data_IF_579685723352
#
_entry.id   IF_579685723352
#
_cell.length_a   1.000
_cell.length_b   1.000
_cell.length_c   1.000
_cell.angle_alpha   90.00
_cell.angle_beta   90.00
_cell.angle_gamma   90.00
#
_symmetry.space_group_name_H-M   'P 1'
#
loop_
_entity.id
_entity.type
_entity.pdbx_description
1 polymer ?
#
# COMPACT_ATOMS: atom_id res chain seq x y z
N UNK A 1 21.70 -10.88 7.60
CA UNK A 1 20.28 -10.81 6.87
C UNK A 1 19.35 -11.44 7.75
N UNK A 2 18.49 -10.43 8.15
CA UNK A 2 17.15 -11.31 8.79
C UNK A 2 16.16 -11.95 7.87
N UNK A 3 15.69 -13.06 8.03
CA UNK A 3 14.50 -13.32 7.80
C UNK A 3 13.30 -12.54 8.11
N UNK A 4 13.17 -11.39 7.28
CA UNK A 4 12.09 -10.69 6.95
C UNK A 4 10.38 -11.09 7.50
N UNK A 5 9.93 -10.56 8.08
CA UNK A 5 8.67 -11.32 8.83
C UNK A 5 7.77 -11.39 7.68
N UNK A 6 7.91 -12.76 6.96
CA UNK A 6 6.87 -13.45 6.13
C UNK A 6 5.87 -13.49 6.43
N UNK A 7 4.70 -13.38 6.36
CA UNK A 7 3.47 -14.03 6.85
C UNK A 7 2.68 -15.06 5.57
N UNK A 8 2.31 -16.23 5.95
CA UNK A 8 1.48 -16.90 4.86
C UNK A 8 0.37 -16.28 4.29
N UNK A 9 -0.10 -16.30 3.10
CA UNK A 9 -1.03 -15.69 2.48
C UNK A 9 -2.02 -16.41 3.28
N UNK A 10 -2.52 -17.92 3.14
CA UNK A 10 -3.29 -18.24 3.76
C UNK A 10 -3.90 -18.38 4.80
N UNK A 11 -3.01 -17.70 5.80
CA UNK A 11 -3.22 -16.93 7.38
C UNK A 11 -3.93 -15.90 7.43
N UNK A 12 -3.91 -14.92 6.31
CA UNK A 12 -4.57 -13.67 5.95
C UNK A 12 -5.73 -13.83 5.51
N UNK A 13 -5.69 -14.81 4.29
CA UNK A 13 -7.51 -14.85 3.82
C UNK A 13 -8.22 -15.49 4.65
N UNK A 14 -7.56 -16.47 5.83
CA UNK A 14 -8.49 -16.88 6.72
C UNK A 14 -8.71 -15.96 7.94
N UNK A 15 -7.88 -15.23 8.31
CA UNK A 15 -8.22 -13.66 9.51
C UNK A 15 -9.01 -13.16 9.16
N UNK A 16 -9.08 -12.33 7.91
CA UNK A 16 -9.87 -11.52 7.24
C UNK A 16 -10.99 -11.99 6.63
N UNK A 17 -11.05 -13.20 6.24
CA UNK A 17 -12.15 -13.63 5.68
C UNK A 17 -12.20 -13.34 4.03
N UNK A 18 -10.99 -13.20 2.94
CA UNK A 18 -10.57 -12.34 2.28
C UNK A 18 -10.88 -13.63 0.81
N UNK A 19 -11.07 -13.58 -0.32
CA UNK A 19 -10.76 -14.38 -1.07
C UNK A 19 -9.50 -14.43 -1.74
N UNK A 20 -8.83 -15.29 -2.08
CA UNK A 20 -7.23 -15.13 -2.68
C UNK A 20 -7.46 -14.89 -4.38
N UNK A 21 -8.62 -14.80 -4.82
CA UNK A 21 -7.96 -13.89 -6.10
C UNK A 21 -8.38 -12.38 -5.78
N UNK A 22 -8.93 -11.88 -5.00
CA UNK A 22 -8.43 -10.06 -4.64
C UNK A 22 -7.55 -9.94 -4.15
N UNK A 23 -6.42 -11.16 -3.56
CA UNK A 23 -5.03 -10.84 -3.23
C UNK A 23 -4.34 -10.72 -4.59
N UNK A 24 -4.41 -11.93 -5.45
CA UNK A 24 -3.77 -12.35 -6.86
C UNK A 24 -4.09 -10.60 -7.55
N UNK A 25 -4.89 -10.70 -7.57
CA UNK A 25 -5.75 -9.12 -8.32
C UNK A 25 -4.98 -8.00 -7.92
N UNK A 26 -4.81 -7.72 -6.31
CA UNK A 26 -3.69 -6.37 -6.32
C UNK A 26 -2.21 -7.13 -6.38
N UNK A 27 -1.58 -8.19 -5.99
CA UNK A 27 -0.19 -8.22 -6.78
C UNK A 27 -0.04 -7.88 -8.41
N UNK A 28 -1.15 -8.72 -9.20
CA UNK A 28 -1.20 -7.91 -10.71
C UNK A 28 -0.79 -6.73 -11.05
N UNK A 29 -1.72 -5.87 -10.10
CA UNK A 29 -1.59 -4.09 -10.63
C UNK A 29 0.07 -3.53 -9.73
N UNK A 30 0.12 -4.17 -8.83
CA UNK A 30 1.26 -4.00 -8.44
C UNK A 30 1.61 -3.12 -6.88
N UNK A 31 0.00 -3.27 -6.22
CA UNK A 31 0.14 -2.87 -5.29
C UNK A 31 0.16 -3.62 -4.01
N UNK A 32 1.09 -4.81 -4.26
CA UNK A 32 1.32 -5.39 -3.26
C UNK A 32 1.95 -6.50 -4.36
N UNK A 33 3.21 -7.19 -3.86
CA UNK A 33 4.31 -7.66 -3.47
C UNK A 33 4.00 -9.27 -3.02
N UNK A 34 4.16 -10.12 -4.01
CA UNK A 34 3.82 -11.52 -3.30
C UNK A 34 5.44 -12.43 -3.41
N UNK A 35 5.74 -13.08 -2.35
CA UNK A 35 6.86 -14.18 -2.69
C UNK A 35 6.41 -15.93 -2.28
N UNK A 36 6.90 -16.07 -3.46
CA UNK A 36 6.63 -17.77 -3.48
C UNK A 36 7.85 -18.54 -2.70
N UNK A 37 7.53 -19.43 -2.04
CA UNK A 37 8.40 -20.20 -1.41
C UNK A 37 8.42 -21.60 -1.15
N UNK A 38 8.22 -22.63 -1.50
CA UNK A 38 8.21 -24.37 -1.70
C UNK A 38 6.64 -24.04 -2.00
N UNK A 39 6.46 -23.41 -3.50
CA UNK A 39 4.77 -24.13 -3.79
C UNK A 39 3.66 -23.22 -2.67
N UNK A 40 4.29 -22.02 -1.77
CA UNK A 40 3.30 -21.39 -1.08
C UNK A 40 3.43 -19.51 -1.01
N UNK A 41 2.59 -18.88 -1.18
CA UNK A 41 2.95 -17.74 -1.63
C UNK A 41 3.19 -16.85 0.19
N UNK A 42 3.54 -15.81 0.50
CA UNK A 42 4.25 -14.93 1.31
C UNK A 42 3.46 -13.29 1.24
N UNK A 43 3.87 -12.99 2.09
CA UNK A 43 3.56 -11.57 1.99
C UNK A 43 4.64 -10.85 3.74
N UNK A 44 5.45 -10.08 2.69
CA UNK A 44 6.56 -8.99 3.59
C UNK A 44 5.39 -8.01 5.39
N UNK A 45 5.73 -8.28 6.11
CA UNK A 45 4.97 -7.96 7.09
C UNK A 45 4.56 -6.25 6.97
N UNK A 46 5.54 -5.68 6.44
CA UNK A 46 5.70 -4.43 6.15
C UNK A 46 4.27 -3.85 5.10
N UNK A 47 4.26 -4.86 4.68
CA UNK A 47 2.96 -4.80 3.42
C UNK A 47 1.70 -4.76 3.86
N UNK A 48 1.29 -5.59 5.38
CA UNK A 48 0.31 -5.60 6.17
C UNK A 48 -0.69 -4.46 6.15
N UNK A 49 -0.09 -3.20 6.62
CA UNK A 49 -0.76 -2.08 6.92
C UNK A 49 -1.86 -1.51 5.45
N UNK A 50 -1.07 -1.36 4.23
CA UNK A 50 -1.56 -1.46 3.47
C UNK A 50 -2.55 -2.14 2.67
N UNK A 51 -2.48 -3.35 3.14
CA UNK A 51 -2.81 -4.69 2.55
C UNK A 51 -4.76 -4.65 3.32
N UNK A 52 -4.45 -4.00 4.31
CA UNK A 52 -5.74 -3.67 5.91
C UNK A 52 -6.60 -2.95 4.91
N UNK A 53 -5.96 -1.55 4.58
CA UNK A 53 -6.44 -0.67 4.06
C UNK A 53 -6.96 -1.02 2.63
N UNK A 54 -6.24 -1.76 1.79
CA UNK A 54 -6.95 -1.55 0.45
C UNK A 54 -8.22 -2.78 0.62
N UNK A 55 -7.78 -4.12 1.69
CA UNK A 55 -9.27 -4.75 2.51
C UNK A 55 -10.28 -3.91 2.52
N UNK A 56 -9.96 -2.88 3.30
CA UNK A 56 -11.42 -1.58 3.72
C UNK A 56 -11.70 -1.49 2.69
N UNK A 57 -11.20 -0.93 1.67
CA UNK A 57 -11.41 0.16 0.39
C UNK A 57 -12.50 -1.12 -0.35
N UNK A 58 -12.08 -2.04 -0.53
CA UNK A 58 -12.59 -3.31 -1.18
C UNK A 58 -14.26 -3.77 -0.55
N UNK A 59 -14.03 -3.99 0.87
CA UNK A 59 -15.33 -5.27 1.74
C UNK A 59 -16.02 -3.60 2.20
N UNK A 60 -15.68 -2.90 2.39
CA UNK A 60 -16.42 -1.67 3.36
C UNK A 60 -16.60 -0.81 2.70
N UNK A 61 -15.69 -0.32 1.05
CA UNK A 61 -16.31 0.89 0.73
C UNK A 61 -16.90 0.81 -0.68
N UNK A 62 -16.48 -0.45 -0.95
CA UNK A 62 -17.45 -1.47 -2.35
C UNK A 62 -16.61 -0.74 -3.22
N UNK A 63 -15.24 -0.80 -2.93
CA UNK A 63 -14.45 -0.21 -4.21
C UNK A 63 -13.50 -1.35 -5.18
N UNK A 64 -13.51 -1.62 -6.40
CA UNK A 64 -12.84 -2.74 -7.00
C UNK A 64 -11.53 -2.37 -6.96
N UNK A 65 -10.41 -3.16 -7.87
CA UNK A 65 -9.13 -2.87 -7.25
C UNK A 65 -8.52 -2.00 -8.46
N UNK A 66 -8.96 -2.01 -9.86
CA UNK A 66 -8.94 -0.99 -10.19
C UNK A 66 -9.16 0.67 -9.95
N UNK A 67 -10.16 0.86 -8.63
CA UNK A 67 -10.41 1.85 -8.38
C UNK A 67 -9.52 2.11 -7.20
N UNK A 68 -8.91 0.88 -6.34
CA UNK A 68 -8.25 1.13 -5.20
C UNK A 68 -6.35 1.91 -6.21
N UNK A 69 -6.34 0.88 -7.13
CA UNK A 69 -5.19 1.58 -8.29
C UNK A 69 -5.43 2.86 -8.56
N UNK A 70 -6.07 3.39 -8.68
CA UNK A 70 -6.45 5.05 -9.58
C UNK A 70 -6.24 5.68 -8.36
N UNK A 71 -6.82 5.09 -6.87
CA UNK A 71 -7.19 6.10 -5.47
C UNK A 71 -5.73 5.73 -5.14
N UNK A 72 -4.48 4.80 -5.27
CA UNK A 72 -3.00 4.72 -4.76
C UNK A 72 -2.22 5.38 -5.29
N UNK A 73 -2.58 5.83 -6.76
CA UNK A 73 -1.70 6.46 -7.70
C UNK A 73 -2.33 8.13 -7.49
N UNK A 74 -3.19 8.39 -7.31
CA UNK A 74 -3.73 9.50 -6.92
C UNK A 74 -3.18 10.37 -5.27
N UNK A 75 -3.09 9.30 -4.50
CA UNK A 75 -2.46 9.63 -3.46
C UNK A 75 -0.91 9.77 -3.77
N UNK A 76 -0.61 9.28 -4.32
CA UNK A 76 0.80 9.26 -4.25
C UNK A 76 1.19 10.50 -5.26
N UNK A 77 0.28 10.95 -5.99
CA UNK A 77 0.77 12.55 -6.81
C UNK A 77 0.22 13.38 -5.70
N UNK A 78 -0.61 13.06 -4.91
CA UNK A 78 -1.03 14.05 -3.70
C UNK A 78 0.40 14.43 -2.99
N UNK A 79 0.75 13.52 -2.45
CA UNK A 79 2.12 12.73 -1.56
C UNK A 79 3.11 14.14 -2.41
N UNK A 80 3.64 13.57 -3.35
CA UNK A 80 4.36 14.40 -4.26
C UNK A 80 4.41 15.45 -3.88
N UNK A 81 3.40 16.21 -4.25
CA UNK A 81 2.61 17.78 -4.70
C UNK A 81 2.97 18.44 -2.96
N UNK A 82 2.84 17.61 -2.31
CA UNK A 82 2.79 17.96 -0.84
C UNK A 82 4.14 19.01 -0.34
N UNK A 83 4.77 17.12 -0.83
CA UNK A 83 6.41 17.84 -0.68
C UNK A 83 7.17 18.57 -1.46
N UNK A 84 6.97 18.63 -2.69
CA UNK A 84 7.39 20.15 -3.15
C UNK A 84 6.79 21.32 -2.61
N UNK A 85 5.63 21.38 -2.29
CA UNK A 85 5.04 22.83 -1.82
C UNK A 85 5.76 22.70 -0.18
N UNK A 86 6.37 22.07 0.76
CA UNK A 86 6.91 22.04 2.00
C UNK A 86 8.24 22.16 1.78
N UNK A 87 8.82 21.91 0.44
CA UNK A 87 9.95 22.22 0.34
C UNK A 87 10.33 23.78 -0.15
N UNK A 88 9.32 23.81 -1.44
CA UNK A 88 9.66 25.65 -1.12
C UNK A 88 8.95 26.82 -0.34
N UNK A 89 8.34 26.29 0.66
CA UNK A 89 8.31 27.06 2.13
C UNK A 89 9.39 27.23 3.02
N UNK A 90 9.79 25.69 3.01
CA UNK A 90 10.76 25.75 4.05
C UNK A 90 12.44 26.87 3.14
N UNK A 91 12.70 26.63 1.59
CA UNK A 91 13.04 27.56 1.19
C UNK A 91 12.93 28.50 1.37
N UNK A 92 11.44 29.18 1.01
CA UNK A 92 11.12 30.78 1.27
C UNK A 92 11.23 31.24 2.78
N UNK A 93 11.50 30.12 4.14
CA UNK A 93 11.55 30.75 5.20
C UNK A 93 13.29 31.14 5.62
N UNK A 94 14.00 30.92 4.65
CA UNK A 94 15.10 30.76 4.70
C UNK A 94 15.75 32.90 3.63
N UNK A 95 14.74 32.63 3.14
CA UNK A 95 14.90 34.18 2.59
C UNK A 95 13.95 35.11 3.11
N UNK A 96 13.16 34.79 3.36
CA UNK A 96 11.95 35.85 4.31
C UNK A 96 11.95 35.13 5.97
N UNK A 97 12.79 35.04 7.19
CA UNK A 97 12.49 34.90 7.76
C UNK A 97 11.34 36.20 8.63
N UNK A 98 10.17 35.53 9.12
CA UNK A 98 9.43 36.18 9.60
C UNK A 98 10.00 37.38 10.51
N UNK A 99 9.99 38.48 10.24
CA UNK A 99 10.68 38.91 11.16
C UNK A 99 9.62 39.70 12.76
#
# INVERSE_FOLDING_TARGET
>A
MPREDLIALEEICTHHNIATSFIHSLHRTGLIELITINDALFIDHKQLPYLEKYIDFHYKLDINVEGIESISHLLHNIYTLQQEVNKIKNRLQFYEPET
#
